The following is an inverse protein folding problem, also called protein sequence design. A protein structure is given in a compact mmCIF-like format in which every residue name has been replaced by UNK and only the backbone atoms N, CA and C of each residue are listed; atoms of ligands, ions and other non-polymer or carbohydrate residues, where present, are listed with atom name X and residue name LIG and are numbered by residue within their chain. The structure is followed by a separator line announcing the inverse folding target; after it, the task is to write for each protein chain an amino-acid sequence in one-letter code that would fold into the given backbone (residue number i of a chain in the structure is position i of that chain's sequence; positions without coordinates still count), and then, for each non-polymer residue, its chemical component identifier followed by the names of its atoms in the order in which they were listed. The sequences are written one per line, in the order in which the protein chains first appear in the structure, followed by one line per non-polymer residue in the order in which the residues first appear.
data_IF_148865846985
#
_entry.id   IF_148865846985
#
_cell.length_a   1.000
_cell.length_b   1.000
_cell.length_c   1.000
_cell.angle_alpha   90.00
_cell.angle_beta   90.00
_cell.angle_gamma   90.00
#
_symmetry.space_group_name_H-M   'P 1'
#
loop_
_entity.id
_entity.type
_entity.pdbx_description
1 polymer ?
#
# COMPACT_ATOMS: atom_id res chain seq x y z
N UNK A 1 22.96 8.63 7.54
CA UNK A 1 22.70 8.32 8.28
C UNK A 1 22.85 6.74 7.48
N UNK A 2 23.88 5.92 7.62
CA UNK A 2 23.97 4.50 7.38
C UNK A 2 23.08 3.88 7.45
N UNK A 3 22.43 3.57 8.69
CA UNK A 3 21.55 2.84 8.91
C UNK A 3 19.86 3.20 8.39
N UNK A 4 19.99 4.61 8.14
CA UNK A 4 18.53 5.16 7.19
C UNK A 4 18.53 4.34 5.87
N UNK A 5 20.12 4.67 5.36
CA UNK A 5 20.07 4.50 3.97
C UNK A 5 19.88 2.84 3.28
N UNK A 6 20.38 1.94 4.41
CA UNK A 6 20.49 0.84 4.69
C UNK A 6 19.25 0.07 4.19
N UNK A 7 18.24 0.95 5.48
CA UNK A 7 17.06 0.65 5.34
C UNK A 7 15.93 0.83 4.23
N UNK A 8 16.53 2.07 4.04
CA UNK A 8 15.84 2.53 2.35
C UNK A 8 15.63 1.25 1.75
N UNK A 9 17.13 1.09 1.20
CA UNK A 9 18.14 0.45 0.08
C UNK A 9 16.93 -0.95 0.26
N UNK A 10 16.76 -1.84 1.26
CA UNK A 10 15.81 -2.93 1.47
C UNK A 10 14.23 -2.83 1.21
N UNK A 11 13.86 -2.01 1.79
CA UNK A 11 12.76 -1.36 1.03
C UNK A 11 12.40 -1.46 -0.31
N UNK A 12 13.32 -0.83 -0.77
CA UNK A 12 13.22 -0.32 -2.49
C UNK A 12 13.39 -1.49 -2.99
N UNK A 13 14.25 -2.55 -2.68
CA UNK A 13 14.57 -4.18 -3.13
C UNK A 13 13.67 -4.63 -3.28
N UNK A 14 13.07 -4.70 -1.91
CA UNK A 14 11.66 -5.96 -1.31
C UNK A 14 10.48 -5.37 -2.38
N UNK A 15 10.62 -3.52 -2.16
CA UNK A 15 9.23 -3.24 -3.23
C UNK A 15 9.46 -3.70 -4.58
N UNK A 16 10.48 -3.56 -5.06
CA UNK A 16 10.74 -4.13 -6.64
C UNK A 16 10.39 -5.49 -6.76
N UNK A 17 10.37 -5.93 -6.00
CA UNK A 17 10.50 -7.50 -5.55
C UNK A 17 8.78 -7.96 -6.02
N UNK A 18 8.34 -7.43 -5.13
CA UNK A 18 6.90 -7.46 -5.01
C UNK A 18 6.11 -6.80 -5.79
N UNK A 19 6.71 -5.90 -6.26
CA UNK A 19 6.30 -4.60 -7.78
C UNK A 19 4.71 -5.61 -8.52
N UNK A 20 5.50 -6.86 -8.62
CA UNK A 20 4.72 -7.48 -10.16
C UNK A 20 3.35 -8.18 -9.51
N UNK A 21 3.55 -8.15 -7.60
CA UNK A 21 2.32 -9.12 -7.26
C UNK A 21 1.30 -8.40 -6.23
N UNK A 22 0.29 -7.98 -6.51
CA UNK A 22 -0.77 -6.72 -5.72
C UNK A 22 -0.96 -7.84 -4.98
N UNK A 23 -0.67 -6.96 -3.48
CA UNK A 23 -1.32 -7.81 -2.46
C UNK A 23 -2.83 -8.19 -2.85
N UNK A 24 -3.62 -8.99 -2.13
CA UNK A 24 -5.05 -9.18 -1.89
C UNK A 24 -5.61 -8.09 -1.00
N UNK A 25 -6.32 -7.45 -1.81
CA UNK A 25 -6.95 -6.33 -0.59
C UNK A 25 -8.76 -6.72 -0.31
N UNK A 26 -9.17 -6.17 0.59
CA UNK A 26 -10.82 -6.01 0.43
C UNK A 26 -10.90 -4.37 0.68
N UNK A 27 -12.08 -4.20 0.73
CA UNK A 27 -12.86 -2.12 0.68
C UNK A 27 -13.85 -2.28 1.62
N UNK A 28 -13.81 -1.46 2.75
CA UNK A 28 -15.11 -1.48 3.16
C UNK A 28 -15.83 -0.10 3.44
N UNK A 29 -16.71 0.32 3.03
CA UNK A 29 -16.60 1.74 3.22
C UNK A 29 -17.01 2.14 4.46
N UNK A 30 -16.67 3.58 5.27
CA UNK A 30 -16.60 4.32 6.47
C UNK A 30 -17.78 5.33 6.23
N UNK A 31 -18.71 5.91 7.04
CA UNK A 31 -19.77 6.53 7.77
C UNK A 31 -19.07 8.13 7.41
N UNK A 32 -17.91 8.02 7.05
CA UNK A 32 -17.38 9.48 6.62
C UNK A 32 -16.81 9.49 5.39
N UNK A 33 -17.20 9.19 4.40
CA UNK A 33 -16.79 9.26 3.09
C UNK A 33 -14.75 9.19 3.05
N UNK A 34 -14.71 8.15 4.16
CA UNK A 34 -13.44 7.42 4.27
C UNK A 34 -13.96 5.80 3.87
N UNK A 35 -12.51 5.11 3.04
CA UNK A 35 -12.82 3.10 3.17
C UNK A 35 -11.41 2.77 4.12
N UNK A 36 -11.98 1.60 4.08
CA UNK A 36 -11.05 0.84 5.11
C UNK A 36 -10.44 -0.29 4.32
N UNK A 37 -9.11 -0.08 3.79
CA UNK A 37 -8.41 -0.61 3.00
C UNK A 37 -7.75 -2.08 3.94
N UNK A 38 -8.37 -3.49 3.62
CA UNK A 38 -7.55 -4.48 4.60
C UNK A 38 -6.01 -5.30 3.31
N UNK A 39 -5.19 -5.89 3.77
CA UNK A 39 -4.69 -5.85 2.73
C UNK A 39 -3.57 -6.88 3.31
N UNK A 40 -3.37 -8.01 2.67
CA UNK A 40 -2.35 -9.36 3.44
C UNK A 40 -0.79 -8.70 3.27
N UNK A 41 -0.34 -8.73 3.55
CA UNK A 41 1.32 -8.65 4.11
C UNK A 41 2.01 -9.26 3.25
N UNK A 42 2.56 -9.28 2.15
CA UNK A 42 3.54 -10.01 1.30
C UNK A 42 4.47 -10.57 2.14
N UNK A 43 4.80 -10.00 3.52
CA UNK A 43 5.90 -9.87 3.86
C UNK A 43 5.42 -11.13 5.02
N UNK A 44 4.74 -10.89 5.42
CA UNK A 44 4.24 -11.97 7.04
C UNK A 44 2.88 -12.54 6.70
N UNK A 45 2.15 -11.94 5.97
CA UNK A 45 0.83 -12.94 5.81
C UNK A 45 -0.31 -12.72 6.69
N UNK A 46 -0.02 -11.50 7.41
CA UNK A 46 -1.19 -11.01 7.80
C UNK A 46 -1.83 -10.30 7.62
N UNK A 47 -3.01 -9.78 7.88
CA UNK A 47 -4.05 -9.16 7.58
C UNK A 47 -3.65 -7.53 8.31
N UNK A 48 -3.55 -6.50 7.23
CA UNK A 48 -3.28 -5.26 7.76
C UNK A 48 -4.59 -4.56 7.39
N UNK A 49 -4.55 -3.50 7.94
CA UNK A 49 -5.32 -2.18 7.80
C UNK A 49 -5.54 -0.70 7.46
N UNK A 50 -5.37 -0.10 6.67
CA UNK A 50 -5.46 1.13 6.55
C UNK A 50 -6.55 1.72 6.17
N UNK A 51 -6.81 3.48 6.61
CA UNK A 51 -8.05 4.11 6.08
C UNK A 51 -7.45 5.21 5.25
N UNK A 52 -8.12 5.26 4.23
CA UNK A 52 -7.95 6.16 2.67
C UNK A 52 -8.97 6.69 3.01
N UNK A 53 -8.50 8.33 2.57
CA UNK A 53 -9.34 9.76 2.98
C UNK A 53 -9.74 9.67 1.51
N UNK A 54 -10.90 9.07 0.96
CA UNK A 54 -11.63 8.67 -0.24
C UNK A 54 -12.73 8.16 -0.30
N UNK A 55 -13.74 8.37 -0.96
CA UNK A 55 -15.19 7.76 -0.81
C UNK A 55 -14.86 6.23 -1.83
N UNK A 56 -15.67 5.35 -1.24
CA UNK A 56 -15.47 3.79 -1.71
C UNK A 56 -16.11 3.94 -3.77
N UNK A 57 -16.48 5.11 -3.64
CA UNK A 57 -16.82 5.60 -5.40
C UNK A 57 -15.37 5.79 -5.79
N UNK A 58 -14.59 6.70 -5.31
CA UNK A 58 -13.55 7.39 -5.88
C UNK A 58 -12.41 6.33 -5.71
N UNK A 59 -12.65 5.77 -4.60
CA UNK A 59 -11.21 4.63 -4.27
C UNK A 59 -11.68 3.11 -5.87
N UNK A 60 -12.85 2.65 -5.89
CA UNK A 60 -13.10 1.93 -6.81
C UNK A 60 -12.69 2.24 -8.16
N UNK A 61 -12.92 3.23 -8.49
CA UNK A 61 -12.44 4.29 -9.75
C UNK A 61 -10.75 3.96 -10.27
N UNK A 62 -10.36 4.92 -9.07
CA UNK A 62 -9.15 4.61 -8.99
C UNK A 62 -8.10 2.92 -9.09
N UNK A 63 -8.90 2.38 -8.25
CA UNK A 63 -8.02 0.81 -8.64
C UNK A 63 -8.43 0.01 -9.49
N UNK A 64 -9.64 0.51 -10.39
CA UNK A 64 -10.07 0.15 -11.85
C UNK A 64 -8.71 0.27 -12.86
N UNK A 65 -8.55 1.66 -12.56
CA UNK A 65 -7.76 2.58 -13.67
C UNK A 65 -6.28 1.52 -13.36
N UNK A 66 -5.63 1.45 -11.88
CA UNK A 66 -4.47 0.88 -12.19
C UNK A 66 -4.26 -0.21 -12.44
N UNK A 67 -5.85 -1.30 -12.28
CA UNK A 67 -5.62 -2.35 -12.67
C UNK A 67 -5.94 -2.75 -14.45
N UNK A 68 -5.93 -2.02 -14.84
CA UNK A 68 -6.65 -2.01 -15.96
C UNK A 68 -5.56 -1.12 -17.40
N UNK A 69 -4.73 -0.06 -16.77
CA UNK A 69 -3.75 0.67 -17.05
C UNK A 69 -2.07 0.07 -16.97
N UNK A 70 -1.23 0.33 -18.03
CA UNK A 70 -0.10 0.67 -17.33
C UNK A 70 0.30 1.88 -17.04
N UNK A 71 -0.48 1.63 -15.45
CA UNK A 71 0.47 2.62 -15.19
C UNK A 71 0.56 2.75 -13.34
N UNK A 72 1.37 4.01 -13.12
CA UNK A 72 1.61 3.48 -11.65
C UNK A 72 1.03 3.81 -10.66
N UNK A 73 0.68 3.78 -9.61
CA UNK A 73 -0.21 3.71 -8.42
C UNK A 73 -0.42 5.18 -7.71
N UNK A 74 0.66 5.70 -8.03
CA UNK A 74 0.60 7.19 -7.83
C UNK A 74 0.11 7.72 -8.82
N UNK A 75 0.00 7.64 -10.31
CA UNK A 75 -0.74 8.19 -11.06
C UNK A 75 -2.77 7.73 -11.06
N UNK A 76 -3.12 6.92 -10.85
CA UNK A 76 -4.35 6.33 -10.28
C UNK A 76 -4.59 6.81 -8.89
N UNK A 77 -3.84 7.20 -7.95
CA UNK A 77 -4.12 7.41 -7.02
C UNK A 77 -3.38 8.98 -6.79
N UNK A 78 -3.58 9.83 -7.19
CA UNK A 78 -2.62 11.23 -6.70
C UNK A 78 -2.57 11.56 -5.75
N UNK A 79 -4.16 11.61 -4.76
CA UNK A 79 -4.27 12.13 -3.38
C UNK A 79 -3.88 11.34 -2.50
N UNK A 80 -3.06 9.90 -2.39
CA UNK A 80 -3.10 9.73 -1.21
C UNK A 80 -1.12 9.50 -1.25
N UNK A 81 -0.61 9.70 0.20
CA UNK A 81 0.58 9.89 0.30
C UNK A 81 1.50 8.18 0.17
N UNK A 82 2.90 8.15 0.51
CA UNK A 82 3.46 7.20 -0.28
C UNK A 82 3.23 5.87 0.85
N UNK A 83 2.70 6.24 2.25
CA UNK A 83 2.58 4.54 3.08
C UNK A 83 1.10 4.30 2.34
N UNK A 84 0.51 4.53 2.28
CA UNK A 84 -0.89 3.99 1.36
C UNK A 84 -0.55 3.58 0.44
N UNK A 85 0.44 4.17 -0.53
CA UNK A 85 0.73 3.74 -2.10
C UNK A 85 1.72 2.26 -1.46
N UNK A 86 2.63 2.34 -0.68
CA UNK A 86 3.39 1.13 -0.11
C UNK A 86 1.92 0.04 0.23
N UNK A 87 0.95 0.24 0.66
CA UNK A 87 0.18 -0.27 1.44
C UNK A 87 -0.76 -1.08 0.51
N UNK A 88 -0.90 -0.43 -0.55
CA UNK A 88 -1.39 -1.03 -1.61
C UNK A 88 -1.20 -1.85 -2.70
N UNK A 89 0.21 -2.14 -2.53
CA UNK A 89 0.92 -2.89 -3.66
C UNK A 89 1.33 -3.96 -2.70
N UNK A 90 1.61 -3.73 -1.21
CA UNK A 90 1.98 -4.68 -0.85
C UNK A 90 1.76 -5.16 0.70
N UNK A 91 0.67 -4.59 1.24
CA UNK A 91 -0.47 -4.97 2.73
C UNK A 91 0.33 -4.57 3.57
N UNK A 92 1.76 -3.99 3.41
CA UNK A 92 2.46 -3.77 4.53
C UNK A 92 2.78 -2.19 4.90
N UNK A 93 2.42 -2.47 6.12
CA UNK A 93 2.28 -0.70 7.57
C UNK A 93 3.72 -0.45 7.55
N UNK A 94 3.63 0.92 7.61
CA UNK A 94 4.52 1.41 8.42
C UNK A 94 5.55 0.51 9.48
N UNK A 95 4.65 0.48 10.27
CA UNK A 95 4.46 -0.47 11.70
C UNK A 95 5.14 -2.04 11.69
N UNK A 96 5.00 -2.28 10.22
CA UNK A 96 5.45 -3.59 9.84
C UNK A 96 6.72 -3.77 9.58
N UNK A 97 6.93 -2.71 8.59
CA UNK A 97 8.47 -1.68 8.00
C UNK A 97 9.29 -1.90 9.06
N UNK A 98 9.03 -0.90 10.03
CA UNK A 98 9.98 -0.80 11.46
C UNK A 98 10.16 -2.10 11.84
N UNK A 99 9.27 -2.28 12.66
CA UNK A 99 9.46 -4.45 12.94
C UNK A 99 10.26 -4.98 12.06
N UNK A 100 10.20 -5.49 10.47
CA UNK A 100 10.77 -6.59 9.94
C UNK A 100 12.41 -5.86 9.87
N UNK A 101 12.58 -4.17 9.59
CA UNK A 101 13.96 -3.99 9.16
C UNK A 101 14.38 -2.61 10.31
N UNK A 102 13.48 -2.33 11.05
CA UNK A 102 14.34 -1.47 12.00
C UNK A 102 15.44 -1.70 12.98
N UNK A 103 15.08 -3.14 13.13
CA UNK A 103 15.87 -3.88 14.29
C UNK A 103 17.15 -4.97 13.27
#
# INVERSE_FOLDING_TARGET
NIRILYIESLREKIFQRINKMKAEITVRSNNNNTVTVAGVSLITGKVNEMVFPMAMKDFNIAYSIWNTSDCYVQDAFPTINEDQREFLISGITPEEWDATMGE
#
